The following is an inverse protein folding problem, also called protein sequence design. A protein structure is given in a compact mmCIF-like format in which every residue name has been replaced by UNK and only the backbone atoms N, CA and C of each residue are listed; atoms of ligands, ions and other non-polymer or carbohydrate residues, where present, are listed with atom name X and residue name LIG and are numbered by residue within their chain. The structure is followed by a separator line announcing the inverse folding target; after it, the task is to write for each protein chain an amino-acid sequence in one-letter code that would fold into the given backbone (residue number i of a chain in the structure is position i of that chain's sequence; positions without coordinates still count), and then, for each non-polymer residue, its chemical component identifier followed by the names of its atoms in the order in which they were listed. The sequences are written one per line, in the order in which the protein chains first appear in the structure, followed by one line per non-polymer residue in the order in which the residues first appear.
data_IF_992838940960
#
_entry.id   IF_992838940960
#
_cell.length_a   1.000
_cell.length_b   1.000
_cell.length_c   1.000
_cell.angle_alpha   90.00
_cell.angle_beta   90.00
_cell.angle_gamma   90.00
#
_symmetry.space_group_name_H-M   'P 1'
#
loop_
_entity.id
_entity.type
_entity.pdbx_description
1 polymer ?
#
# COMPACT_ATOMS: atom_id res chain seq x y z
N UNK A 1 38.48 35.50 14.87
CA UNK A 1 36.88 35.40 15.03
C UNK A 1 36.28 35.22 13.35
N UNK A 2 36.24 34.00 12.79
CA UNK A 2 35.48 33.82 11.82
C UNK A 2 34.67 32.47 11.77
N UNK A 3 33.53 32.15 11.74
CA UNK A 3 32.76 30.95 11.29
C UNK A 3 31.83 30.88 10.12
N UNK A 4 32.55 30.40 9.00
CA UNK A 4 31.83 30.15 8.05
C UNK A 4 30.25 29.32 8.14
N UNK A 5 29.50 30.14 8.37
CA UNK A 5 28.36 29.49 8.31
C UNK A 5 27.90 28.92 6.69
N UNK A 6 28.47 27.23 7.11
CA UNK A 6 28.22 26.47 5.35
C UNK A 6 26.28 26.29 5.70
N UNK A 7 26.04 27.58 4.36
CA UNK A 7 24.69 27.51 3.89
C UNK A 7 24.40 26.24 3.02
N UNK A 8 23.74 25.45 3.58
CA UNK A 8 23.57 23.90 2.72
C UNK A 8 21.83 24.22 1.85
N UNK A 9 21.64 24.55 0.77
CA UNK A 9 20.97 25.20 -0.42
C UNK A 9 20.40 23.66 -0.18
N UNK A 10 18.78 23.15 0.00
CA UNK A 10 18.37 22.19 -0.21
C UNK A 10 16.79 22.61 -1.41
N UNK A 11 17.21 21.86 -2.88
CA UNK A 11 16.41 22.31 -3.82
C UNK A 11 15.19 21.24 -3.56
N UNK A 12 14.39 22.05 -3.30
CA UNK A 12 12.82 21.62 -2.90
C UNK A 12 12.35 20.91 -4.19
N UNK A 13 12.38 19.96 -4.89
CA UNK A 13 12.00 19.41 -5.95
C UNK A 13 10.95 18.73 -5.22
N UNK A 14 9.77 18.70 -5.34
CA UNK A 14 8.56 17.88 -5.05
C UNK A 14 8.59 16.67 -5.96
N UNK A 15 8.87 15.34 -5.50
CA UNK A 15 8.96 13.97 -6.42
C UNK A 15 7.32 13.30 -6.00
N UNK A 16 6.30 12.70 -6.68
CA UNK A 16 5.38 12.18 -7.34
C UNK A 16 5.73 10.78 -6.46
N UNK A 17 4.97 10.83 -4.97
CA UNK A 17 5.18 9.28 -4.66
C UNK A 17 4.09 8.64 -4.44
N UNK A 18 3.92 7.53 -5.17
CA UNK A 18 2.83 6.59 -4.81
C UNK A 18 1.69 6.82 -3.46
N UNK A 19 0.40 6.74 -3.13
CA UNK A 19 -0.23 6.81 -1.85
C UNK A 19 -0.15 5.14 -1.24
N UNK A 20 -0.46 4.70 -0.20
CA UNK A 20 -0.34 3.57 -0.08
C UNK A 20 -1.45 2.23 -0.57
N UNK A 21 -2.63 3.19 -0.86
CA UNK A 21 -3.44 2.64 -1.34
C UNK A 21 -3.38 2.14 -3.11
N UNK A 22 -2.47 3.03 -3.70
CA UNK A 22 -2.33 3.07 -4.94
C UNK A 22 -0.82 1.70 -5.00
N UNK A 23 0.05 1.63 -3.71
CA UNK A 23 0.89 0.42 -4.00
C UNK A 23 0.07 -0.80 -3.56
N UNK A 24 -0.50 -0.71 -2.76
CA UNK A 24 -1.33 -1.66 -2.24
C UNK A 24 -2.22 -2.63 -3.32
N UNK A 25 -2.70 -1.60 -4.11
CA UNK A 25 -3.52 -1.95 -5.76
C UNK A 25 -2.95 -2.47 -6.73
N UNK A 26 -1.61 -2.18 -6.64
CA UNK A 26 -0.47 -2.60 -7.44
C UNK A 26 0.37 -3.86 -6.98
N UNK A 27 0.21 -4.37 -6.21
CA UNK A 27 0.00 -5.52 -5.35
C UNK A 27 -0.78 -6.29 -5.65
N UNK A 28 -1.86 -6.42 -5.41
CA UNK A 28 -2.82 -6.79 -5.19
C UNK A 28 -3.27 -7.44 -6.54
N UNK A 29 -3.19 -6.83 -7.36
CA UNK A 29 -3.28 -6.56 -9.43
C UNK A 29 -2.38 -7.85 -9.63
N UNK A 30 -0.96 -7.89 -9.11
CA UNK A 30 -0.07 -8.99 -9.43
C UNK A 30 0.04 -9.76 -8.95
N UNK A 31 -1.17 -10.38 -8.02
CA UNK A 31 -1.13 -11.56 -7.59
C UNK A 31 -1.43 -12.80 -8.87
N UNK A 32 -0.84 -14.05 -9.02
CA UNK A 32 -1.51 -15.00 -9.91
C UNK A 32 -1.08 -16.48 -8.84
N UNK A 33 -1.26 -17.34 -9.84
CA UNK A 33 -1.04 -18.89 -9.63
C UNK A 33 0.43 -18.99 -8.96
N UNK A 34 1.21 -18.06 -9.35
CA UNK A 34 2.70 -19.09 -8.57
C UNK A 34 2.89 -17.62 -7.48
N UNK A 35 2.60 -16.82 -7.38
CA UNK A 35 2.87 -15.72 -6.58
C UNK A 35 1.31 -15.24 -5.59
N UNK A 36 1.19 -16.16 -5.15
CA UNK A 36 -0.21 -16.04 -4.62
C UNK A 36 0.33 -16.31 -2.32
N UNK A 37 1.18 -15.35 -2.30
CA UNK A 37 1.83 -15.72 -0.76
C UNK A 37 1.03 -14.45 -0.19
N UNK A 38 -0.14 -14.80 0.60
CA UNK A 38 -0.81 -13.76 1.31
C UNK A 38 -0.13 -13.14 2.63
N UNK A 39 0.81 -14.17 3.90
CA UNK A 39 1.31 -14.00 4.58
C UNK A 39 2.13 -12.68 4.59
N UNK A 40 3.28 -12.40 3.61
CA UNK A 40 3.72 -10.98 3.64
C UNK A 40 2.52 -9.97 3.81
N UNK A 41 1.66 -9.85 2.68
CA UNK A 41 0.63 -9.01 2.09
C UNK A 41 -0.09 -8.70 3.51
N UNK A 42 -0.47 -9.66 4.36
CA UNK A 42 -1.47 -9.51 5.47
C UNK A 42 -1.19 -8.54 6.45
N UNK A 43 0.51 -8.60 7.00
CA UNK A 43 1.07 -8.11 7.99
C UNK A 43 1.67 -6.36 7.25
N UNK A 44 1.75 -6.20 5.82
CA UNK A 44 1.49 -5.11 4.89
C UNK A 44 0.03 -4.76 5.46
N UNK A 45 -0.43 -5.24 5.28
CA UNK A 45 -2.07 -4.39 5.11
C UNK A 45 -2.65 -3.76 6.94
N UNK A 46 -2.71 -4.72 7.94
CA UNK A 46 -2.50 -4.34 8.86
C UNK A 46 -1.60 -3.27 9.34
N UNK A 47 -0.37 -3.01 9.07
CA UNK A 47 0.53 -1.95 9.31
C UNK A 47 0.28 -0.40 8.69
N UNK A 48 -0.27 -0.62 7.69
CA UNK A 48 -1.12 0.68 7.04
C UNK A 48 -2.48 1.08 6.83
N UNK A 49 -3.48 -0.34 7.92
CA UNK A 49 -5.13 -0.58 7.75
C UNK A 49 -5.57 1.11 7.31
N UNK A 50 -5.39 1.65 8.41
CA UNK A 50 -5.96 3.23 8.51
C UNK A 50 -5.67 4.42 7.15
N UNK A 51 -4.32 3.84 6.37
CA UNK A 51 -4.38 4.30 4.93
C UNK A 51 -4.60 3.99 3.57
N UNK A 52 -5.99 2.78 3.95
CA UNK A 52 -6.25 2.47 2.59
C UNK A 52 -8.02 2.41 2.73
N UNK A 53 -7.24 2.98 0.99
CA UNK A 53 -9.09 2.69 0.61
C UNK A 53 -9.46 1.97 -0.07
N UNK A 54 -10.55 0.84 1.07
CA UNK A 54 -10.52 -0.24 0.83
C UNK A 54 -11.73 -0.47 -0.07
N UNK A 55 -12.54 0.56 -0.23
CA UNK A 55 -13.60 0.55 -1.86
C UNK A 55 -12.68 0.33 -2.72
N UNK A 56 -11.87 1.13 -3.33
CA UNK A 56 -11.01 1.66 -4.16
C UNK A 56 -9.94 0.17 -4.25
N UNK A 57 -9.81 -0.35 -3.69
CA UNK A 57 -9.20 -1.41 -3.41
C UNK A 57 -9.92 -2.72 -3.83
N UNK A 58 -11.57 -3.07 -3.58
CA UNK A 58 -12.33 -3.86 -4.44
C UNK A 58 -12.30 -3.61 -5.55
N UNK A 59 -13.23 -2.05 -5.79
CA UNK A 59 -13.29 -1.98 -7.31
C UNK A 59 -12.36 -2.10 -8.68
N UNK A 60 -11.58 -1.81 -7.90
CA UNK A 60 -9.64 -1.95 -8.71
C UNK A 60 -9.00 -3.42 -8.68
N UNK A 61 -9.87 -4.41 -8.42
CA UNK A 61 -9.28 -5.97 -8.21
C UNK A 61 -10.31 -6.55 -8.58
N UNK A 62 -11.62 -6.20 -8.43
CA UNK A 62 -12.70 -7.07 -8.56
C UNK A 62 -12.56 -7.92 -9.57
N UNK A 63 -11.79 -8.35 -11.14
CA UNK A 63 -10.91 -9.27 -11.74
C UNK A 63 -10.03 -9.57 -11.25
N UNK A 64 -9.42 -9.68 -10.26
CA UNK A 64 -8.31 -10.27 -9.99
C UNK A 64 -9.00 -11.33 -8.76
N UNK A 65 -9.24 -12.66 -9.07
CA UNK A 65 -9.59 -13.37 -7.87
C UNK A 65 -8.64 -13.82 -6.79
N UNK A 66 -7.27 -13.70 -6.87
CA UNK A 66 -7.01 -13.71 -6.10
C UNK A 66 -6.94 -12.37 -5.15
N UNK A 67 -7.07 -11.18 -5.35
CA UNK A 67 -7.26 -10.06 -5.09
C UNK A 67 -8.60 -10.08 -3.61
N UNK A 68 -9.25 -10.43 -4.50
CA UNK A 68 -10.78 -10.90 -4.52
C UNK A 68 -10.48 -11.48 -3.22
N UNK A 69 -10.11 -12.35 -3.16
CA UNK A 69 -9.72 -13.49 -2.06
C UNK A 69 -9.03 -13.39 -0.80
N UNK A 70 -7.94 -11.94 -1.02
CA UNK A 70 -7.29 -11.65 -0.09
C UNK A 70 -8.14 -10.70 0.81
N UNK A 71 -8.78 -9.64 -0.16
CA UNK A 71 -9.62 -8.80 0.64
C UNK A 71 -11.20 -9.72 1.54
N UNK A 72 -11.63 -10.30 0.88
CA UNK A 72 -12.09 -11.14 1.79
C UNK A 72 -12.06 -11.77 2.98
N UNK A 73 -10.83 -12.08 3.30
CA UNK A 73 -9.81 -13.02 4.20
C UNK A 73 -9.31 -11.62 5.00
N UNK A 74 -8.84 -10.56 4.37
CA UNK A 74 -8.98 -9.64 5.36
C UNK A 74 -10.14 -9.16 6.10
N UNK A 75 -11.45 -9.32 5.84
CA UNK A 75 -12.76 -8.79 6.51
C UNK A 75 -13.14 -10.18 7.50
N UNK A 76 -12.74 -11.28 7.14
CA UNK A 76 -12.85 -12.35 8.05
C UNK A 76 -11.60 -12.28 9.46
N UNK A 77 -10.37 -11.33 9.10
CA UNK A 77 -9.17 -11.11 10.13
C UNK A 77 -9.36 -9.75 10.58
N UNK A 78 -10.86 -9.23 10.64
CA UNK A 78 -11.03 -7.70 11.13
C UNK A 78 -10.08 -6.71 10.52
N UNK A 79 -9.55 -6.65 9.74
CA UNK A 79 -8.35 -5.71 9.26
C UNK A 79 -8.74 -4.50 8.45
N UNK A 80 -9.83 -5.35 7.84
CA UNK A 80 -10.63 -3.71 7.06
C UNK A 80 -11.57 -3.34 8.16
N UNK A 81 -12.23 -1.97 8.44
CA UNK A 81 -12.72 -1.58 8.83
C UNK A 81 -14.30 -1.88 8.33
N UNK A 82 -15.08 -2.00 9.41
CA UNK A 82 -16.36 -2.69 9.75
C UNK A 82 -17.83 -1.31 9.08
#
# INVERSE_FOLDING_TARGET
MHRDEATRDVLALSMPVLTPTQVMLQKLRSLHEHHCDFAPLILVARAVREQLDWAALREGTAENPFAATFLELCTRLDITPS
#
